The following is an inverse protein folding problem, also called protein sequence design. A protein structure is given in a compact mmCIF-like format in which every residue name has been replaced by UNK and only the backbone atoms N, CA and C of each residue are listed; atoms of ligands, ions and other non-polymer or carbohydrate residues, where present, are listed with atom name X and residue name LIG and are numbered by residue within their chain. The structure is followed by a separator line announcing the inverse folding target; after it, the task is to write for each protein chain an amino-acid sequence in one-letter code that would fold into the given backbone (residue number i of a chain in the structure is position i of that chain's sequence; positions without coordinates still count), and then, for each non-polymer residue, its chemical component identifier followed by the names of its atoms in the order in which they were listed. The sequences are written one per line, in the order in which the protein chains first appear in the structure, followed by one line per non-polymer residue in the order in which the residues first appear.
data_IF_205390821003
#
_entry.id   IF_205390821003
#
_cell.length_a   1.000
_cell.length_b   1.000
_cell.length_c   1.000
_cell.angle_alpha   90.00
_cell.angle_beta   90.00
_cell.angle_gamma   90.00
#
_symmetry.space_group_name_H-M   'P 1'
#
loop_
_entity.id
_entity.type
_entity.pdbx_description
1 polymer ?
#
# COMPACT_ATOMS: atom_id res chain seq x y z
N UNK A 1 -21.64 85.20 23.10
CA UNK A 1 -20.47 84.90 22.55
C UNK A 1 -20.41 83.04 22.60
N UNK A 2 -20.62 82.33 22.15
CA UNK A 2 -21.30 80.68 21.81
C UNK A 2 -20.24 80.02 22.39
N UNK A 3 -19.94 79.04 23.31
CA UNK A 3 -19.74 77.79 23.39
C UNK A 3 -20.08 76.55 24.14
N UNK A 4 -20.85 75.61 22.86
CA UNK A 4 -21.02 74.49 22.87
C UNK A 4 -20.17 73.61 23.37
N UNK A 5 -20.82 72.52 24.49
CA UNK A 5 -19.96 71.54 24.62
C UNK A 5 -21.38 69.96 24.73
N UNK A 6 -20.65 69.36 23.46
CA UNK A 6 -21.46 68.08 23.26
C UNK A 6 -20.55 67.32 23.66
N UNK A 7 -21.67 66.20 24.25
CA UNK A 7 -21.35 64.76 25.08
C UNK A 7 -20.95 63.90 23.93
N UNK A 8 -20.14 63.54 23.41
CA UNK A 8 -19.93 62.20 22.52
C UNK A 8 -19.81 60.80 23.08
N UNK A 9 -21.12 59.80 23.05
CA UNK A 9 -21.45 59.01 23.00
C UNK A 9 -20.23 57.93 22.41
N UNK A 10 -19.52 57.56 22.57
CA UNK A 10 -18.95 56.30 21.99
C UNK A 10 -19.14 55.44 22.27
N UNK A 11 -20.14 54.21 20.77
CA UNK A 11 -20.59 52.74 20.57
C UNK A 11 -19.56 52.01 21.12
N UNK A 12 -19.55 50.93 21.81
CA UNK A 12 -18.51 50.34 22.19
C UNK A 12 -18.33 49.02 20.95
N UNK A 13 -16.99 48.80 20.27
CA UNK A 13 -17.16 48.08 19.25
C UNK A 13 -17.13 46.58 20.05
N UNK A 14 -17.95 45.69 20.11
CA UNK A 14 -18.11 44.29 20.39
C UNK A 14 -16.77 43.93 19.79
N UNK A 15 -15.80 43.40 19.52
CA UNK A 15 -14.88 42.51 19.32
C UNK A 15 -14.92 40.95 19.53
N UNK A 16 -16.16 40.59 18.69
CA UNK A 16 -16.57 39.48 18.40
C UNK A 16 -15.16 38.32 18.57
N UNK A 17 -14.87 37.34 19.26
CA UNK A 17 -14.18 36.65 19.71
C UNK A 17 -13.87 35.91 18.51
N UNK A 18 -13.42 35.45 17.70
CA UNK A 18 -12.83 34.91 16.57
C UNK A 18 -12.91 33.80 16.78
N UNK A 19 -13.60 32.76 17.24
CA UNK A 19 -13.16 31.58 17.64
C UNK A 19 -12.28 30.87 16.52
N UNK A 20 -11.55 30.60 16.60
CA UNK A 20 -10.61 29.70 15.67
C UNK A 20 -11.22 27.92 16.23
N UNK A 21 -12.19 27.46 15.25
CA UNK A 21 -13.25 25.80 14.85
C UNK A 21 -11.50 25.43 14.83
N UNK A 22 -10.73 25.32 15.53
CA UNK A 22 -9.76 24.23 15.13
C UNK A 22 -10.34 23.14 13.78
N UNK A 23 -10.46 23.48 12.68
CA UNK A 23 -10.69 22.37 11.40
C UNK A 23 -9.67 21.30 11.41
N UNK A 24 -9.42 20.37 12.51
CA UNK A 24 -8.49 19.11 12.41
C UNK A 24 -9.58 18.53 11.83
N UNK A 25 -9.65 18.17 9.95
CA UNK A 25 -10.16 17.65 9.15
C UNK A 25 -9.88 16.50 9.47
N UNK A 26 -11.50 16.01 10.08
CA UNK A 26 -11.81 14.80 10.23
C UNK A 26 -11.70 14.13 9.25
N UNK A 27 -10.56 13.46 9.49
CA UNK A 27 -10.69 12.24 8.30
C UNK A 27 -11.28 11.38 7.97
N UNK A 28 -12.12 10.91 7.39
CA UNK A 28 -13.65 10.23 7.17
C UNK A 28 -13.47 9.02 7.99
N UNK A 29 -14.22 8.59 8.93
CA UNK A 29 -14.03 7.96 10.32
C UNK A 29 -14.13 6.43 9.98
N UNK A 30 -13.80 6.00 8.61
CA UNK A 30 -12.74 4.47 7.85
C UNK A 30 -11.47 4.69 7.86
N UNK A 31 -10.90 6.35 8.03
CA UNK A 31 -8.96 6.19 7.89
C UNK A 31 -8.37 5.91 9.18
N UNK A 32 -9.08 5.91 10.47
CA UNK A 32 -8.89 5.17 11.39
C UNK A 32 -8.75 3.83 12.01
N UNK A 33 -9.22 3.14 11.03
CA UNK A 33 -8.84 1.64 11.21
C UNK A 33 -7.56 0.94 10.20
N UNK A 34 -7.39 0.01 11.14
CA UNK A 34 -6.33 -0.87 10.83
C UNK A 34 -6.45 -1.57 9.16
N UNK A 35 -6.68 -1.35 8.07
CA UNK A 35 -6.75 -1.93 6.64
C UNK A 35 -6.00 -3.18 6.67
N UNK A 36 -6.85 -4.19 6.46
CA UNK A 36 -6.54 -5.74 5.97
C UNK A 36 -7.16 -6.03 4.67
N UNK A 37 -6.00 -6.78 3.91
CA UNK A 37 -6.26 -7.17 2.60
C UNK A 37 -5.90 -8.46 2.48
N UNK A 38 -6.94 -9.16 1.55
CA UNK A 38 -6.40 -10.35 0.98
C UNK A 38 -6.82 -10.54 -0.28
N UNK A 39 -5.76 -10.76 -1.28
CA UNK A 39 -5.65 -10.45 -2.94
C UNK A 39 -4.99 -11.53 -3.79
N UNK A 40 -4.90 -12.16 -4.56
CA UNK A 40 -4.62 -12.68 -5.43
C UNK A 40 -3.74 -11.75 -6.57
N UNK A 41 -2.41 -12.01 -6.55
CA UNK A 41 -1.66 -11.23 -7.81
C UNK A 41 -0.72 -11.93 -8.93
N UNK A 42 -0.50 -11.84 -9.92
CA UNK A 42 0.39 -12.46 -10.95
C UNK A 42 1.35 -11.54 -11.33
N UNK A 43 2.67 -11.48 -11.72
CA UNK A 43 3.69 -10.75 -12.00
C UNK A 43 3.89 -9.49 -10.66
N UNK A 44 3.60 -10.29 -9.56
CA UNK A 44 3.72 -8.80 -8.52
C UNK A 44 5.28 -9.15 -7.86
N UNK A 45 4.91 -8.91 -6.89
CA UNK A 45 6.08 -9.57 -5.70
C UNK A 45 6.26 -10.93 -5.44
N UNK A 46 5.23 -11.97 -5.83
CA UNK A 46 5.23 -12.91 -5.35
C UNK A 46 5.90 -13.46 -6.83
N UNK A 47 5.92 -13.17 -8.04
CA UNK A 47 6.49 -13.58 -9.33
C UNK A 47 4.88 -13.91 -9.89
N UNK A 48 4.53 -15.50 -10.06
CA UNK A 48 4.08 -16.07 -10.62
C UNK A 48 2.43 -15.89 -9.82
N UNK A 49 1.69 -16.68 -9.76
CA UNK A 49 0.48 -16.04 -9.34
C UNK A 49 0.55 -16.80 -7.84
N UNK A 50 0.61 -15.85 -6.77
CA UNK A 50 0.37 -15.72 -5.96
C UNK A 50 -1.09 -15.45 -4.44
N UNK A 51 -1.59 -15.90 -3.52
CA UNK A 51 -2.28 -15.67 -2.58
C UNK A 51 -1.57 -14.67 -1.39
N UNK A 52 -2.46 -13.63 -1.63
CA UNK A 52 -1.00 -12.94 -0.20
C UNK A 52 -2.29 -12.33 0.76
N UNK A 53 -1.89 -11.88 1.75
CA UNK A 53 -2.33 -10.99 3.00
C UNK A 53 -1.26 -10.06 3.19
N UNK A 54 -1.81 -8.88 3.12
CA UNK A 54 -0.92 -7.37 3.63
C UNK A 54 -2.30 -6.93 4.65
N UNK A 55 -1.25 -5.91 5.57
CA UNK A 55 -1.85 -5.56 6.54
C UNK A 55 -1.02 -4.13 7.45
N UNK A 56 -1.73 -3.31 7.49
CA UNK A 56 -1.40 -1.98 8.23
C UNK A 56 -0.37 -2.25 9.73
N UNK A 57 0.80 -1.55 9.94
CA UNK A 57 0.97 -2.28 11.71
C UNK A 57 0.50 -0.83 12.47
N UNK A 58 -0.16 -0.02 12.43
CA UNK A 58 -0.59 1.61 12.72
C UNK A 58 -1.88 1.43 12.53
N UNK A 59 -2.94 1.87 13.26
CA UNK A 59 -4.27 2.26 13.11
C UNK A 59 -4.00 3.03 11.96
N UNK A 60 -4.01 3.19 11.06
CA UNK A 60 -4.26 3.85 9.86
C UNK A 60 -4.14 3.00 8.92
N UNK A 61 -4.72 3.61 7.74
CA UNK A 61 -4.95 2.77 6.47
C UNK A 61 -3.92 3.36 5.83
N UNK A 62 -3.58 4.03 5.83
CA UNK A 62 -2.06 4.46 5.35
C UNK A 62 -0.79 4.38 6.35
N UNK A 63 0.45 4.36 5.44
CA UNK A 63 1.26 4.14 5.94
C UNK A 63 2.19 3.07 6.14
N UNK A 64 3.02 2.32 7.05
CA UNK A 64 3.99 1.50 6.72
C UNK A 64 2.62 0.14 7.40
N UNK A 65 3.45 -1.17 6.66
CA UNK A 65 2.34 -2.57 7.14
C UNK A 65 3.55 -3.68 6.70
N UNK A 66 3.05 -4.54 5.65
CA UNK A 66 3.44 -6.00 5.84
C UNK A 66 3.08 -6.90 4.96
N UNK A 67 3.10 -7.31 4.22
CA UNK A 67 2.78 -8.85 3.32
C UNK A 67 3.22 -9.57 3.90
N UNK A 68 2.51 -10.86 3.38
CA UNK A 68 3.15 -12.47 3.55
C UNK A 68 2.00 -13.27 2.31
N UNK A 69 2.77 -14.29 1.92
CA UNK A 69 1.86 -15.02 0.94
C UNK A 69 2.48 -16.32 0.33
N UNK A 70 1.91 -17.10 -0.41
CA UNK A 70 2.00 -18.16 -0.94
C UNK A 70 1.65 -18.52 -2.62
N UNK A 71 2.66 -18.82 -3.50
CA UNK A 71 2.00 -19.32 -4.54
C UNK A 71 2.52 -20.48 -4.89
N UNK A 72 1.46 -21.33 -6.05
CA UNK A 72 2.05 -22.50 -6.30
C UNK A 72 1.41 -22.71 -7.81
N UNK A 73 1.99 -22.93 -8.78
CA UNK A 73 1.82 -23.03 -10.26
C UNK A 73 2.24 -25.07 -10.51
N UNK A 74 1.84 -25.82 -11.11
CA UNK A 74 2.29 -27.12 -11.34
C UNK A 74 1.62 -27.46 -12.95
N UNK A 75 2.95 -27.62 -14.05
CA UNK A 75 2.63 -28.05 -15.32
C UNK A 75 3.02 -28.69 -15.84
N UNK A 76 2.59 -29.82 -16.41
CA UNK A 76 3.25 -31.12 -17.00
C UNK A 76 4.42 -31.68 -15.85
N UNK A 77 4.32 -32.14 -14.90
CA UNK A 77 4.91 -32.45 -13.87
C UNK A 77 5.74 -31.43 -13.23
N UNK A 78 6.83 -30.74 -13.80
CA UNK A 78 6.73 -29.52 -13.01
C UNK A 78 6.28 -28.94 -12.35
N UNK A 79 6.69 -28.44 -11.13
CA UNK A 79 6.16 -27.39 -9.74
C UNK A 79 6.98 -26.30 -9.32
N UNK A 80 6.40 -25.25 -9.36
CA UNK A 80 7.13 -24.19 -8.52
C UNK A 80 6.44 -23.42 -7.43
N UNK A 81 6.76 -23.41 -6.18
CA UNK A 81 5.74 -23.02 -5.33
C UNK A 81 6.92 -21.38 -4.73
N UNK A 82 6.29 -20.51 -4.41
CA UNK A 82 6.74 -19.20 -4.11
C UNK A 82 6.30 -18.81 -2.48
N UNK A 83 7.16 -18.57 -1.93
CA UNK A 83 7.01 -17.31 -0.75
C UNK A 83 7.45 -15.93 -0.43
N UNK A 84 6.03 -15.36 -0.84
CA UNK A 84 6.87 -13.59 -1.21
C UNK A 84 6.43 -12.89 0.72
N UNK A 85 7.21 -12.00 0.81
CA UNK A 85 7.21 -11.75 2.54
C UNK A 85 7.95 -10.06 2.04
N UNK A 86 6.94 -9.50 2.90
CA UNK A 86 7.65 -8.06 2.67
C UNK A 86 7.07 -6.53 3.55
N UNK A 87 7.61 -5.83 3.28
CA UNK A 87 7.21 -4.17 3.86
C UNK A 87 6.70 -3.73 3.01
N UNK A 88 5.90 -2.54 2.96
CA UNK A 88 5.07 -1.31 2.30
C UNK A 88 4.78 -0.63 2.82
N UNK A 89 4.55 0.49 2.44
CA UNK A 89 4.32 1.89 2.95
C UNK A 89 3.62 2.78 1.49
N UNK A 90 2.26 3.22 2.30
CA UNK A 90 1.16 3.76 1.49
C UNK A 90 0.89 4.73 1.90
N UNK A 91 1.24 5.65 0.81
CA UNK A 91 1.50 7.05 0.11
C UNK A 91 -0.15 7.86 -0.15
N UNK A 92 -0.80 8.25 0.12
CA UNK A 92 -2.21 8.82 -0.47
C UNK A 92 -3.75 8.78 0.86
N UNK A 93 -4.56 9.26 -0.12
CA UNK A 93 -5.90 9.54 1.01
C UNK A 93 -6.93 8.63 0.43
N UNK A 94 -8.46 8.75 1.25
CA UNK A 94 -9.65 7.84 0.62
C UNK A 94 -9.31 6.61 0.03
N UNK A 95 -9.62 6.48 -1.23
CA UNK A 95 -9.60 5.06 -1.86
C UNK A 95 -8.27 4.75 -3.02
N UNK A 96 -7.85 5.77 -3.10
CA UNK A 96 -6.66 6.01 -3.89
C UNK A 96 -5.22 6.24 -3.22
N UNK A 97 -4.17 5.18 -3.78
CA UNK A 97 -2.99 4.83 -2.93
C UNK A 97 -1.80 4.29 -3.66
N UNK A 98 -0.79 5.25 -3.62
CA UNK A 98 0.80 4.64 -3.92
C UNK A 98 1.21 3.67 -3.12
N UNK A 99 1.36 2.71 -3.17
CA UNK A 99 2.99 2.01 -2.35
C UNK A 99 3.94 1.89 -3.20
N UNK A 100 4.61 2.30 -1.91
CA UNK A 100 6.61 1.59 -1.74
C UNK A 100 6.72 0.16 -1.11
N UNK A 101 7.50 -0.56 -1.72
CA UNK A 101 7.86 -1.83 -1.22
C UNK A 101 9.18 -2.30 -1.17
N UNK A 102 9.76 -3.01 -0.15
CA UNK A 102 10.67 -4.25 -0.46
C UNK A 102 10.37 -5.08 0.01
N UNK A 103 10.78 -6.56 -0.65
CA UNK A 103 10.39 -7.85 -0.16
C UNK A 103 11.15 -8.68 -0.77
N UNK A 104 11.35 -9.95 0.02
CA UNK A 104 11.92 -11.22 -0.49
C UNK A 104 10.79 -12.48 -0.67
N UNK A 105 11.24 -12.99 -2.03
CA UNK A 105 10.48 -13.72 -2.33
C UNK A 105 11.35 -15.52 -2.56
N UNK A 106 10.87 -16.40 -1.10
CA UNK A 106 11.94 -17.65 -1.44
C UNK A 106 10.93 -18.55 -2.72
N UNK A 107 11.93 -19.66 -3.41
CA UNK A 107 11.28 -20.17 -4.52
C UNK A 107 11.83 -21.75 -3.97
N UNK A 108 10.78 -22.53 -4.42
CA UNK A 108 11.26 -23.83 -4.69
C UNK A 108 10.65 -24.35 -5.85
N UNK A 109 11.08 -24.79 -6.86
CA UNK A 109 10.96 -25.95 -7.66
C UNK A 109 11.31 -27.11 -7.56
N UNK A 110 10.60 -27.99 -8.59
CA UNK A 110 11.03 -29.36 -8.79
C UNK A 110 10.32 -29.85 -9.66
N UNK A 111 10.75 -31.18 -10.85
CA UNK A 111 10.29 -32.00 -11.98
C UNK A 111 11.27 -32.04 -12.76
N UNK A 112 11.35 -32.75 -13.42
CA UNK A 112 11.79 -33.61 -14.40
C UNK A 112 13.03 -32.72 -15.59
N UNK A 113 12.17 -31.62 -15.92
CA UNK A 113 13.05 -29.87 -16.87
C UNK A 113 12.75 -28.78 -16.50
N UNK A 114 12.75 -28.46 -15.06
CA UNK A 114 12.64 -27.32 -14.59
C UNK A 114 14.35 -26.82 -13.94
N UNK A 115 14.92 -26.66 -15.36
CA UNK A 115 16.41 -26.15 -15.63
C UNK A 115 16.31 -24.71 -15.47
N UNK A 116 15.53 -23.81 -14.78
CA UNK A 116 15.08 -22.23 -14.54
C UNK A 116 15.66 -21.97 -13.79
N UNK A 117 16.22 -22.74 -12.40
CA UNK A 117 16.79 -22.46 -11.55
C UNK A 117 17.87 -23.27 -11.46
N UNK A 118 18.99 -22.53 -12.16
CA UNK A 118 20.19 -23.13 -12.06
C UNK A 118 21.18 -23.27 -10.39
N UNK A 119 21.49 -24.47 -10.28
CA UNK A 119 22.05 -24.56 -8.87
C UNK A 119 22.88 -23.70 -8.27
N UNK A 120 23.80 -23.01 -9.05
CA UNK A 120 24.03 -21.35 -8.66
C UNK A 120 23.13 -20.39 -7.96
N UNK A 121 21.64 -20.43 -8.37
CA UNK A 121 20.67 -19.15 -8.92
C UNK A 121 20.39 -19.27 -7.14
N UNK A 122 20.28 -18.00 -5.71
CA UNK A 122 19.73 -17.73 -4.83
C UNK A 122 17.91 -18.32 -5.05
N UNK A 123 17.99 -19.65 -4.10
CA UNK A 123 16.30 -19.68 -3.62
C UNK A 123 15.75 -18.39 -3.39
N UNK A 124 15.96 -17.36 -2.62
CA UNK A 124 15.44 -15.91 -2.40
C UNK A 124 16.11 -14.93 -3.90
N UNK A 125 15.01 -14.85 -4.15
CA UNK A 125 14.40 -12.91 -4.64
C UNK A 125 14.28 -12.07 -4.14
N UNK A 126 15.41 -10.54 -3.78
CA UNK A 126 14.82 -9.53 -3.76
C UNK A 126 13.76 -8.88 -4.55
N UNK A 127 12.69 -8.18 -4.00
CA UNK A 127 11.79 -7.29 -4.65
C UNK A 127 11.38 -6.00 -4.39
N UNK A 128 11.12 -5.39 -5.49
CA UNK A 128 10.34 -4.07 -4.82
C UNK A 128 9.13 -3.94 -5.41
N UNK A 129 8.45 -3.37 -5.10
CA UNK A 129 7.31 -2.29 -5.65
C UNK A 129 7.00 -0.65 -5.27
N UNK A 130 6.98 -0.65 -6.47
CA UNK A 130 6.02 0.85 -7.09
C UNK A 130 4.81 0.71 -7.89
N UNK A 131 3.60 0.72 -7.05
CA UNK A 131 2.26 0.14 -7.49
C UNK A 131 0.98 1.23 -6.97
N UNK A 132 0.28 1.49 -8.03
CA UNK A 132 -1.35 2.03 -7.50
C UNK A 132 -2.07 1.18 -6.95
N UNK A 133 -2.52 1.37 -5.83
CA UNK A 133 -3.73 0.62 -5.28
C UNK A 133 -5.30 1.25 -5.02
N UNK A 134 -6.14 1.05 -5.54
CA UNK A 134 -7.54 1.26 -5.38
C UNK A 134 -7.88 0.47 -4.87
N UNK A 135 -8.08 1.03 -3.55
CA UNK A 135 -8.53 0.24 -2.44
C UNK A 135 -9.94 0.93 -1.49
N UNK A 136 -10.98 -0.05 -1.53
CA UNK A 136 -11.85 1.35 -0.68
C UNK A 136 -11.84 1.35 0.81
N UNK A 137 -12.22 2.80 1.12
CA UNK A 137 -12.53 3.42 2.51
C UNK A 137 -13.00 2.17 3.71
N UNK A 138 -14.13 1.70 3.64
CA UNK A 138 -14.69 1.10 4.31
C UNK A 138 -14.27 -0.39 3.88
N UNK A 139 -14.92 -1.29 3.50
CA UNK A 139 -14.62 -2.69 3.58
C UNK A 139 -14.84 -2.47 1.56
N UNK A 140 -14.55 -3.70 0.67
CA UNK A 140 -14.90 -3.65 -0.62
C UNK A 140 -13.78 -4.27 -1.51
N UNK A 141 -13.91 -4.23 -2.97
CA UNK A 141 -12.83 -5.06 -3.92
C UNK A 141 -11.84 -4.09 -3.73
N UNK A 142 -10.63 -4.64 -3.93
CA UNK A 142 -9.27 -3.73 -4.42
C UNK A 142 -8.64 -4.10 -5.53
N UNK A 143 -8.54 -3.07 -5.62
CA UNK A 143 -7.07 -3.52 -7.07
C UNK A 143 -5.39 -2.75 -7.44
N UNK A 144 -4.76 -3.59 -7.60
CA UNK A 144 -3.55 -2.78 -7.82
C UNK A 144 -2.77 -3.23 -9.14
N UNK A 145 -2.00 -2.43 -9.65
CA UNK A 145 -1.13 -2.29 -10.75
C UNK A 145 0.11 -1.52 -10.78
N UNK A 146 1.43 -2.24 -10.92
CA UNK A 146 1.79 -1.31 -10.99
C UNK A 146 3.45 -2.11 -11.55
N UNK A 147 4.63 -1.65 -11.36
CA UNK A 147 6.10 -2.47 -11.65
C UNK A 147 6.52 -3.07 -10.07
N UNK A 148 7.19 -3.93 -10.28
CA UNK A 148 7.25 -4.62 -9.21
C UNK A 148 9.25 -5.11 -9.71
N UNK A 149 9.67 -4.42 -9.24
CA UNK A 149 11.38 -4.63 -9.97
C UNK A 149 11.81 -5.89 -8.90
N UNK A 150 12.79 -7.09 -9.50
CA UNK A 150 13.22 -8.24 -9.21
C UNK A 150 14.62 -8.30 -9.48
N UNK A 151 14.97 -9.10 -8.21
CA UNK A 151 16.92 -8.76 -8.53
C UNK A 151 17.18 -10.08 -7.62
N UNK A 152 18.52 -9.98 -8.05
CA UNK A 152 19.16 -11.56 -7.67
C UNK A 152 20.72 -11.61 -7.67
N UNK A 153 21.01 -12.67 -7.65
CA UNK A 153 22.67 -12.82 -8.05
C UNK A 153 22.78 -12.46 -9.57
N UNK A 154 23.62 -11.24 -9.75
CA UNK A 154 23.97 -11.44 -11.42
C UNK A 154 22.62 -10.87 -11.89
N UNK A 155 21.57 -10.59 -11.62
CA UNK A 155 20.51 -9.76 -11.83
C UNK A 155 19.74 -8.86 -11.78
N UNK A 156 18.72 -7.89 -12.30
CA UNK A 156 18.04 -6.97 -12.02
C UNK A 156 17.03 -6.42 -13.64
N UNK A 157 15.77 -6.86 -12.80
CA UNK A 157 14.46 -6.62 -14.17
C UNK A 157 14.01 -5.35 -13.32
N UNK A 158 13.96 -4.33 -14.25
CA UNK A 158 13.52 -3.28 -13.26
C UNK A 158 11.95 -2.66 -13.61
N UNK A 159 12.00 -3.81 -14.94
CA UNK A 159 10.42 -3.47 -15.53
C UNK A 159 9.61 -4.17 -15.56
N UNK A 160 10.02 -5.13 -14.44
CA UNK A 160 9.07 -6.08 -13.99
C UNK A 160 7.26 -5.87 -13.84
N UNK A 161 6.18 -6.54 -13.48
CA UNK A 161 5.12 -5.72 -13.76
C UNK A 161 3.81 -6.31 -13.40
N UNK A 162 3.08 -6.32 -11.94
CA UNK A 162 2.43 -6.83 -11.54
C UNK A 162 0.80 -6.62 -11.60
N UNK A 163 -0.05 -6.90 -11.06
CA UNK A 163 -1.13 -7.07 -10.83
C UNK A 163 -2.07 -7.75 -10.01
N UNK A 164 -3.05 -7.02 -9.22
CA UNK A 164 -3.47 -7.94 -8.07
C UNK A 164 -5.28 -7.54 -7.99
N UNK A 165 -5.88 -7.97 -7.67
CA UNK A 165 -7.54 -7.86 -7.09
C UNK A 165 -7.69 -8.70 -5.98
N UNK A 166 -8.10 -8.15 -4.84
CA UNK A 166 -8.52 -8.68 -3.76
C UNK A 166 -9.63 -8.14 -2.99
N UNK A 167 -9.92 -7.69 -1.94
CA UNK A 167 -10.86 -7.56 -0.90
C UNK A 167 -10.28 -7.32 0.81
N UNK A 168 -10.75 -6.08 0.86
CA UNK A 168 -10.45 -4.94 1.74
C UNK A 168 -11.30 -5.11 3.09
N UNK A 169 -11.26 -5.05 4.51
CA UNK A 169 -11.99 -4.86 5.58
C UNK A 169 -11.22 -4.62 6.70
#
# INVERSE_FOLDING_TARGET
MLTLLAALLIPAISIGQVQQTDERTKLPSGDQSRAQNVFVEVGGQGLLFTANYDTRFSNKRNGLGGRAGIGYIAIDGDHVTTVPIGLNYLLGTGKHLFEVGLGATVIAAGGDDFSLFDEEASNVLGTMSFTYRLQPVNSGFAFRAGLTPIFGKGFFIPYYAGLSLGYTF
#
